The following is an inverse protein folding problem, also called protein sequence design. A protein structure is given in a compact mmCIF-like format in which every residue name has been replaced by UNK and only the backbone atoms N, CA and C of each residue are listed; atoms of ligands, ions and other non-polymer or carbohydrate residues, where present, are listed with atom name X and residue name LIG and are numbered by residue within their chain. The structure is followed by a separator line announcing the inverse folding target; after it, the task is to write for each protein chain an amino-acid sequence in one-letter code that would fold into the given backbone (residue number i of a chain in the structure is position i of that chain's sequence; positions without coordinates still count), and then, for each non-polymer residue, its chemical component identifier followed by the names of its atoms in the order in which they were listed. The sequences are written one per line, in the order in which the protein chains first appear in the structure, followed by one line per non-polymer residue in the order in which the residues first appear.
data_IF_730052072654
#
_entry.id   IF_730052072654
#
_cell.length_a   1.000
_cell.length_b   1.000
_cell.length_c   1.000
_cell.angle_alpha   90.00
_cell.angle_beta   90.00
_cell.angle_gamma   90.00
#
_symmetry.space_group_name_H-M   'P 1'
#
loop_
_entity.id
_entity.type
_entity.pdbx_description
1 polymer ?
#
# COMPACT_ATOMS: atom_id res chain seq x y z
N UNK A 1 56.71 -22.92 -13.70
CA UNK A 1 56.31 -23.18 -12.18
C UNK A 1 57.20 -22.10 -11.44
N UNK A 2 56.11 -21.52 -10.55
CA UNK A 2 54.84 -21.61 -9.63
C UNK A 2 54.22 -20.06 -9.48
N UNK A 3 52.86 -19.64 -9.76
CA UNK A 3 52.23 -18.66 -9.20
C UNK A 3 52.39 -18.43 -7.96
N UNK A 4 52.44 -17.39 -7.45
CA UNK A 4 51.79 -17.08 -6.01
C UNK A 4 50.85 -16.03 -5.93
N UNK A 5 49.48 -16.33 -6.19
CA UNK A 5 48.28 -15.82 -5.44
C UNK A 5 48.55 -15.38 -3.64
N UNK A 6 48.41 -14.11 -3.66
CA UNK A 6 48.00 -13.58 -2.34
C UNK A 6 47.17 -13.48 -2.47
N UNK A 7 46.17 -13.85 -1.28
CA UNK A 7 45.01 -14.27 -1.40
C UNK A 7 44.31 -12.57 -1.23
N UNK A 8 43.45 -11.99 -1.90
CA UNK A 8 42.01 -11.09 -1.83
C UNK A 8 41.34 -11.95 -0.84
N UNK A 9 41.18 -11.63 0.23
CA UNK A 9 39.84 -12.14 0.92
C UNK A 9 38.41 -10.98 0.73
N UNK A 10 38.14 -10.99 -0.43
CA UNK A 10 37.12 -10.17 -0.71
C UNK A 10 36.15 -10.76 0.20
N UNK A 11 35.81 -10.62 1.36
CA UNK A 11 34.15 -10.96 2.38
C UNK A 11 33.77 -10.06 1.59
N UNK A 12 33.23 -10.43 0.53
CA UNK A 12 31.25 -9.82 0.17
C UNK A 12 30.58 -11.08 0.63
N UNK A 13 30.14 -10.85 2.16
CA UNK A 13 28.96 -10.54 2.63
C UNK A 13 27.87 -10.54 2.05
N UNK A 14 27.87 -11.61 0.76
CA UNK A 14 26.11 -11.19 -0.07
C UNK A 14 24.96 -11.63 0.96
N UNK A 15 25.09 -10.46 2.06
CA UNK A 15 23.50 -10.78 2.27
C UNK A 15 22.53 -9.99 0.96
N UNK A 16 22.15 -11.10 0.49
CA UNK A 16 21.19 -10.82 -1.05
C UNK A 16 19.98 -10.09 0.07
N UNK A 17 20.09 -8.94 0.13
CA UNK A 17 18.66 -7.91 0.75
C UNK A 17 18.22 -8.44 -1.12
N UNK A 18 17.18 -9.11 -0.49
CA UNK A 18 16.10 -9.25 -1.88
C UNK A 18 15.33 -8.28 -1.75
N UNK A 19 15.58 -6.71 -2.65
CA UNK A 19 15.07 -5.82 -2.66
C UNK A 19 13.74 -6.47 -3.53
N UNK A 20 12.68 -6.17 -2.79
CA UNK A 20 11.60 -6.30 -3.80
C UNK A 20 10.97 -4.73 -3.63
N UNK A 21 11.10 -5.05 -5.55
CA UNK A 21 10.58 -3.64 -6.30
C UNK A 21 8.54 -3.56 -6.68
N UNK A 22 8.52 -3.67 -5.20
CA UNK A 22 7.27 -3.05 -5.33
C UNK A 22 6.47 -1.42 -5.56
N UNK A 23 6.25 -1.06 -6.34
CA UNK A 23 6.07 0.42 -6.70
C UNK A 23 4.70 0.51 -6.87
N UNK A 24 3.83 1.74 -6.25
CA UNK A 24 2.95 2.67 -6.19
C UNK A 24 2.35 3.32 -7.20
N UNK A 25 1.73 2.80 -7.90
CA UNK A 25 1.54 3.53 -9.25
C UNK A 25 0.04 4.13 -9.35
N UNK A 26 -0.02 5.75 -9.44
CA UNK A 26 -1.30 6.45 -9.90
C UNK A 26 -1.20 6.80 -11.51
N UNK A 27 -2.62 6.81 -12.04
CA UNK A 27 -2.57 7.02 -13.13
C UNK A 27 -4.32 7.91 -12.92
N UNK A 28 -4.14 9.20 -13.35
CA UNK A 28 -4.57 10.24 -13.30
C UNK A 28 -5.26 10.58 -14.88
N UNK A 29 -6.37 9.59 -14.87
CA UNK A 29 -7.46 10.03 -16.27
C UNK A 29 -8.84 11.33 -16.22
N UNK A 30 -8.36 11.44 -15.25
CA UNK A 30 -9.67 12.97 -14.69
C UNK A 30 -9.11 13.85 -15.56
N UNK A 31 -10.14 14.59 -15.61
CA UNK A 31 -10.31 16.24 -15.98
C UNK A 31 -9.36 17.28 -15.74
N UNK A 32 -9.25 16.79 -13.91
CA UNK A 32 -8.87 17.87 -13.04
C UNK A 32 -7.91 17.63 -12.70
N UNK A 33 -6.54 18.15 -12.14
CA UNK A 33 -5.41 17.87 -11.60
C UNK A 33 -5.57 16.83 -10.55
N UNK A 34 -4.74 16.28 -9.80
CA UNK A 34 -4.72 15.83 -8.79
C UNK A 34 -3.18 15.76 -7.72
N UNK A 35 -3.31 16.13 -6.57
CA UNK A 35 -2.00 16.17 -5.69
C UNK A 35 -1.46 14.95 -5.11
N UNK A 36 -0.19 14.47 -5.26
CA UNK A 36 0.07 13.26 -4.53
C UNK A 36 1.51 13.17 -3.54
N UNK A 37 1.50 12.27 -2.41
CA UNK A 37 2.79 12.57 -2.10
C UNK A 37 2.72 11.18 -0.94
N UNK A 38 3.96 10.73 -0.99
CA UNK A 38 4.04 9.11 -0.67
C UNK A 38 4.68 9.00 0.96
N UNK A 39 4.12 8.55 2.07
CA UNK A 39 4.74 8.28 3.46
C UNK A 39 5.04 6.69 3.65
N UNK A 40 5.77 6.80 4.31
CA UNK A 40 6.54 5.38 4.59
C UNK A 40 6.19 5.51 5.76
N UNK A 41 6.34 3.96 6.88
CA UNK A 41 6.51 3.53 8.34
C UNK A 41 8.33 4.08 8.27
N UNK A 42 8.44 4.55 9.71
CA UNK A 42 10.01 4.64 9.82
C UNK A 42 10.47 3.68 10.34
N UNK A 43 11.40 3.12 9.86
CA UNK A 43 12.36 2.16 10.39
C UNK A 43 12.70 2.55 12.06
N UNK A 44 13.25 1.01 12.54
CA UNK A 44 13.58 0.78 13.30
C UNK A 44 14.57 1.69 14.18
N UNK A 45 15.05 2.53 13.64
CA UNK A 45 15.98 3.46 14.21
C UNK A 45 15.35 4.97 14.28
N UNK A 46 13.86 4.93 14.06
CA UNK A 46 12.98 6.46 14.23
C UNK A 46 13.43 7.54 13.90
N UNK A 47 14.70 7.01 12.79
CA UNK A 47 15.21 8.74 12.39
C UNK A 47 14.56 8.86 10.82
N UNK A 48 13.49 8.14 10.43
CA UNK A 48 13.02 8.55 8.68
C UNK A 48 11.44 8.80 9.13
N UNK A 49 10.98 9.68 9.52
CA UNK A 49 9.30 10.22 8.85
C UNK A 49 9.86 10.24 7.65
N UNK A 50 9.87 9.22 6.39
CA UNK A 50 9.82 9.15 4.97
C UNK A 50 8.48 9.72 4.50
N UNK A 51 8.55 11.27 4.72
CA UNK A 51 7.40 11.71 3.87
C UNK A 51 7.81 12.74 2.86
N UNK A 52 7.34 12.71 1.39
CA UNK A 52 7.87 13.19 0.48
C UNK A 52 6.94 14.52 -0.10
N UNK A 53 7.97 15.51 -0.92
CA UNK A 53 6.96 16.35 -1.25
C UNK A 53 5.81 16.13 -1.92
N UNK A 54 4.60 17.01 -1.74
CA UNK A 54 3.27 16.88 -2.54
C UNK A 54 3.54 17.12 -4.15
N UNK A 55 3.38 16.49 -5.02
CA UNK A 55 3.50 16.77 -6.60
C UNK A 55 2.02 16.10 -6.66
N UNK A 56 2.23 16.98 -7.93
CA UNK A 56 0.72 17.70 -9.08
C UNK A 56 1.05 16.21 -9.81
N UNK A 57 -0.10 15.50 -9.97
CA UNK A 57 -0.75 15.01 -11.15
C UNK A 57 -1.63 15.04 -12.06
N UNK A 58 -1.04 15.38 -13.09
CA UNK A 58 -1.64 16.26 -14.63
C UNK A 58 -3.39 15.94 -15.04
N UNK A 59 -3.86 16.38 -15.13
CA UNK A 59 -5.34 16.02 -15.67
C UNK A 59 -4.96 14.98 -17.06
N UNK A 60 -6.10 13.86 -17.28
CA UNK A 60 -5.94 13.91 -19.00
C UNK A 60 -4.61 12.30 -19.17
N UNK A 61 -4.50 11.81 -17.60
CA UNK A 61 -3.68 10.64 -18.24
C UNK A 61 -1.94 10.88 -17.30
N UNK A 62 -2.04 11.97 -16.08
CA UNK A 62 -0.64 12.10 -15.58
C UNK A 62 -0.35 11.20 -14.75
N UNK A 63 0.92 10.74 -14.30
CA UNK A 63 1.71 9.79 -13.81
C UNK A 63 2.04 10.10 -12.19
N UNK A 64 2.05 9.29 -11.56
CA UNK A 64 3.01 9.74 -9.76
C UNK A 64 3.56 7.70 -10.01
N UNK A 65 4.47 7.74 -9.24
CA UNK A 65 5.05 6.68 -8.70
C UNK A 65 5.60 6.87 -7.28
N UNK A 66 4.63 6.12 -6.44
CA UNK A 66 5.54 6.28 -4.80
C UNK A 66 7.30 6.78 -4.87
N UNK A 67 7.13 7.98 -4.15
CA UNK A 67 8.68 8.43 -3.75
C UNK A 67 9.38 6.96 -3.25
N UNK A 68 8.83 6.70 -2.36
CA UNK A 68 9.17 5.01 -1.66
C UNK A 68 9.10 3.79 -2.15
N UNK A 69 10.54 3.36 -1.64
CA UNK A 69 9.54 1.29 -2.11
C UNK A 69 9.39 0.84 -0.04
N UNK A 70 8.49 -0.17 -0.45
CA UNK A 70 8.38 -0.39 0.63
C UNK A 70 9.66 -1.55 0.85
N UNK A 71 9.72 -2.08 2.65
CA UNK A 71 10.91 -2.74 2.93
C UNK A 71 9.81 -3.75 3.26
N UNK A 72 10.41 -5.55 2.90
CA UNK A 72 10.02 -6.23 2.99
C UNK A 72 10.19 -7.09 4.00
N UNK A 73 8.86 -7.35 4.82
CA UNK A 73 9.65 -8.09 6.22
C UNK A 73 8.33 -9.39 6.77
N UNK A 74 8.66 -9.60 7.90
CA UNK A 74 7.71 -10.90 8.77
C UNK A 74 6.46 -10.35 8.74
N UNK A 75 5.27 -10.15 7.98
CA UNK A 75 3.81 -9.50 7.92
C UNK A 75 3.87 -7.77 8.84
N UNK A 76 2.94 -7.25 8.99
CA UNK A 76 3.36 -6.02 9.95
C UNK A 76 3.28 -5.86 11.02
N UNK A 77 3.88 -5.74 11.96
CA UNK A 77 3.84 -5.15 13.53
C UNK A 77 4.65 -4.04 13.94
N UNK A 78 4.36 -4.05 15.19
CA UNK A 78 5.26 -3.04 16.03
C UNK A 78 6.42 -2.19 15.22
N UNK A 79 6.31 -0.99 14.97
CA UNK A 79 7.22 -0.16 14.38
C UNK A 79 8.87 -0.50 14.27
N UNK A 80 9.32 -0.56 15.36
CA UNK A 80 10.64 -0.90 16.51
C UNK A 80 11.12 -2.43 16.02
N UNK A 81 10.26 -3.28 15.58
CA UNK A 81 10.43 -4.38 15.11
C UNK A 81 11.56 -4.87 13.50
N UNK A 82 12.78 -5.17 13.77
CA UNK A 82 13.76 -4.99 12.60
C UNK A 82 13.56 -5.97 11.72
N UNK A 83 13.04 -6.93 11.53
CA UNK A 83 12.16 -7.85 10.76
C UNK A 83 10.59 -7.98 10.25
N UNK A 84 10.27 -6.91 10.26
CA UNK A 84 8.68 -6.62 10.33
C UNK A 84 8.91 -5.61 8.61
N UNK A 85 7.61 -5.48 7.76
CA UNK A 85 7.23 -4.76 6.56
C UNK A 85 7.09 -3.79 6.74
N UNK A 86 7.48 -2.44 6.39
CA UNK A 86 7.21 -1.39 6.04
C UNK A 86 6.62 -0.80 4.72
N UNK A 87 5.01 -0.97 5.18
CA UNK A 87 4.33 -0.24 4.07
C UNK A 87 4.62 0.92 3.45
N UNK A 88 3.71 1.03 2.34
CA UNK A 88 3.88 2.59 1.90
C UNK A 88 2.54 2.77 1.62
N UNK A 89 2.37 4.26 1.76
CA UNK A 89 0.77 4.86 2.08
C UNK A 89 1.11 6.16 0.64
N UNK A 90 0.10 6.44 -0.05
CA UNK A 90 0.10 7.16 -0.92
C UNK A 90 -1.01 7.53 -0.81
N UNK A 91 -1.15 8.95 -0.46
CA UNK A 91 -1.83 10.40 -0.22
C UNK A 91 -2.29 10.94 -0.89
N UNK A 92 -4.09 11.53 -1.36
CA UNK A 92 -4.09 11.54 -2.80
C UNK A 92 -5.64 12.86 -2.59
N UNK A 93 -5.24 14.10 -2.95
CA UNK A 93 -6.26 15.17 -3.29
C UNK A 93 -6.38 15.82 -3.66
N UNK A 94 -7.71 16.47 -3.76
CA UNK A 94 -7.92 17.54 -5.18
C UNK A 94 -7.31 18.42 -5.21
N UNK A 95 -6.41 19.45 -4.36
CA UNK A 95 -5.74 20.59 -3.63
C UNK A 95 -4.60 20.66 -3.35
N UNK A 96 -3.37 21.51 -3.18
CA UNK A 96 -2.48 21.68 -2.97
C UNK A 96 -2.09 22.05 -1.47
N UNK A 97 -2.36 21.07 -0.34
CA UNK A 97 -2.68 21.42 0.66
C UNK A 97 -1.45 19.95 1.26
N UNK A 98 -0.17 20.46 1.24
CA UNK A 98 1.04 19.39 2.16
C UNK A 98 0.59 19.06 3.03
N UNK A 99 -0.21 20.14 3.68
CA UNK A 99 -0.32 19.74 5.93
C UNK A 99 -1.50 18.44 5.94
N UNK A 100 -2.58 18.31 4.83
CA UNK A 100 -3.68 17.55 4.88
C UNK A 100 -4.79 18.35 5.66
N UNK A 101 -4.53 19.47 5.95
CA UNK A 101 -5.71 20.31 7.16
C UNK A 101 -6.89 20.06 6.69
N UNK A 102 -6.85 20.24 5.64
CA UNK A 102 -8.33 20.00 4.90
C UNK A 102 -9.11 19.08 5.55
N UNK A 103 -8.67 18.09 5.69
CA UNK A 103 -8.90 16.16 5.87
C UNK A 103 -9.72 15.65 5.32
N UNK A 104 -9.42 16.14 4.06
CA UNK A 104 -9.70 15.37 2.52
C UNK A 104 -8.92 14.87 1.68
N UNK A 105 -8.40 13.64 2.31
CA UNK A 105 -7.55 12.81 1.89
C UNK A 105 -7.84 11.29 1.62
N UNK A 106 -7.47 10.76 0.21
CA UNK A 106 -7.61 9.08 0.23
C UNK A 106 -6.25 8.93 0.31
N UNK A 107 -6.55 7.37 0.47
CA UNK A 107 -5.10 6.70 0.81
C UNK A 107 -4.93 5.66 0.05
N UNK A 108 -3.74 5.12 -0.42
CA UNK A 108 -3.51 4.11 -1.03
C UNK A 108 -2.55 3.25 -0.37
N UNK A 109 -2.61 2.43 0.19
CA UNK A 109 -1.90 1.42 0.89
C UNK A 109 -1.19 0.45 0.80
N UNK A 110 0.43 -0.63 0.97
CA UNK A 110 0.64 -1.44 0.35
C UNK A 110 1.62 -1.60 0.81
N UNK A 111 1.75 -3.25 1.16
CA UNK A 111 2.80 -3.62 2.40
C UNK A 111 3.18 -4.92 1.41
N UNK A 112 4.29 -5.25 1.48
CA UNK A 112 4.87 -6.59 0.82
C UNK A 112 5.17 -7.32 1.63
N UNK A 113 4.99 -8.64 2.12
CA UNK A 113 5.53 -9.11 3.18
C UNK A 113 6.00 -10.72 2.96
N UNK A 114 6.25 -11.77 4.35
CA UNK A 114 6.31 -13.12 4.19
C UNK A 114 5.92 -13.06 5.06
N UNK A 115 5.00 -14.26 5.36
CA UNK A 115 4.21 -15.30 6.67
C UNK A 115 5.10 -16.16 6.97
N UNK A 116 5.63 -15.65 7.92
CA UNK A 116 6.92 -16.54 8.51
C UNK A 116 8.09 -18.07 7.60
N UNK A 117 7.51 -17.96 6.53
CA UNK A 117 8.68 -18.39 5.41
C UNK A 117 8.63 -17.75 4.40
N UNK A 118 9.98 -17.23 4.51
CA UNK A 118 10.68 -16.17 3.28
C UNK A 118 10.13 -16.62 1.72
N UNK A 119 10.07 -18.15 1.53
CA UNK A 119 9.67 -18.38 0.45
C UNK A 119 8.25 -17.46 -0.25
N UNK A 120 7.54 -17.83 0.71
CA UNK A 120 6.37 -17.72 0.86
C UNK A 120 5.40 -16.02 0.59
N UNK A 121 5.74 -14.77 -0.73
CA UNK A 121 5.82 -13.31 -1.12
C UNK A 121 4.23 -13.12 -0.60
N UNK A 122 4.06 -12.20 -0.27
CA UNK A 122 2.50 -11.56 -0.08
C UNK A 122 2.38 -10.17 -0.54
N UNK A 123 1.46 -9.65 -0.95
CA UNK A 123 1.17 -8.38 -0.88
C UNK A 123 -0.42 -8.01 -0.17
N UNK A 124 -0.33 -7.23 0.63
CA UNK A 124 -1.25 -6.76 1.14
C UNK A 124 -1.89 -4.80 0.61
N UNK A 125 -2.93 -4.64 0.31
CA UNK A 125 -3.32 -3.35 -0.36
C UNK A 125 -4.60 -3.04 0.22
N UNK A 126 -4.71 -1.80 -0.14
CA UNK A 126 -5.95 -1.08 0.00
C UNK A 126 -6.82 -0.13 -0.42
N UNK A 127 -7.42 0.33 -0.63
CA UNK A 127 -7.50 1.71 -0.84
C UNK A 127 -8.42 2.25 0.76
N UNK A 128 -8.07 3.59 1.25
CA UNK A 128 -8.72 4.17 2.41
C UNK A 128 -9.27 5.52 2.74
N UNK A 129 -10.34 5.45 2.92
CA UNK A 129 -10.54 6.58 3.46
C UNK A 129 -11.02 7.08 4.72
N UNK A 130 -9.62 6.47 5.98
CA UNK A 130 -9.77 7.25 7.14
C UNK A 130 -9.65 8.84 7.51
N UNK A 131 -8.98 9.10 6.36
CA UNK A 131 -8.23 10.67 6.22
C UNK A 131 -9.37 11.29 5.76
N UNK A 132 -10.55 10.95 4.58
CA UNK A 132 -11.64 11.51 4.05
C UNK A 132 -11.78 10.87 2.54
N UNK A 133 -12.79 11.19 1.98
CA UNK A 133 -12.61 10.98 0.36
C UNK A 133 -12.96 12.15 -0.57
N UNK A 134 -11.76 12.66 -0.98
CA UNK A 134 -12.07 13.96 -2.14
C UNK A 134 -12.94 13.01 -3.30
N UNK A 135 -13.26 12.22 -3.66
CA UNK A 135 -13.30 11.67 -5.20
C UNK A 135 -14.08 10.79 -4.96
N UNK A 136 -15.35 11.05 -4.36
CA UNK A 136 -16.80 10.35 -4.21
C UNK A 136 -17.85 10.32 -5.92
N UNK A 137 -17.46 11.64 -6.34
CA UNK A 137 -17.98 11.65 -7.84
C UNK A 137 -17.09 11.10 -8.92
N UNK A 138 -16.20 9.81 -8.30
CA UNK A 138 -15.29 9.54 -9.62
C UNK A 138 -15.39 7.88 -9.33
N UNK A 139 -14.90 7.13 -10.30
CA UNK A 139 -14.63 5.84 -9.93
C UNK A 139 -12.99 5.86 -9.80
N UNK A 140 -12.49 4.90 -8.59
CA UNK A 140 -11.60 4.66 -7.95
C UNK A 140 -11.30 3.09 -8.22
N UNK A 141 -10.28 3.12 -8.34
CA UNK A 141 -10.06 1.41 -9.44
C UNK A 141 -8.63 1.42 -9.26
N UNK A 142 -8.21 0.05 -8.20
CA UNK A 142 -6.80 -0.84 -8.75
C UNK A 142 -6.59 -1.68 -9.02
N UNK A 143 -5.30 -2.39 -9.07
CA UNK A 143 -5.26 -3.49 -9.32
C UNK A 143 -3.81 -3.82 -9.25
N UNK A 144 -3.34 -5.17 -8.92
CA UNK A 144 -2.00 -5.74 -8.81
C UNK A 144 -1.19 -6.25 -10.15
N UNK A 145 -1.07 -5.78 -10.60
CA UNK A 145 0.41 -6.17 -11.49
C UNK A 145 1.59 -7.13 -11.37
N UNK A 146 1.92 -8.21 -11.98
CA UNK A 146 3.10 -9.01 -11.72
C UNK A 146 3.27 -9.14 -13.37
N UNK A 147 4.88 -8.42 -13.60
CA UNK A 147 5.12 -8.98 -15.02
C UNK A 147 4.59 -7.91 -15.96
N UNK A 148 3.73 -7.00 -15.25
CA UNK A 148 2.71 -6.06 -16.63
C UNK A 148 1.68 -6.86 -16.69
N UNK A 149 0.98 -7.59 -16.14
CA UNK A 149 -0.12 -8.03 -16.00
C UNK A 149 -1.09 -8.40 -15.37
N UNK A 150 -2.70 -8.35 -15.22
CA UNK A 150 -3.16 -8.50 -13.46
C UNK A 150 -2.83 -9.77 -13.07
N UNK A 151 -2.66 -9.69 -11.65
CA UNK A 151 -2.53 -10.73 -11.20
C UNK A 151 -3.46 -11.65 -11.28
N UNK A 152 -3.44 -13.16 -11.08
CA UNK A 152 -4.48 -14.04 -11.21
C UNK A 152 -5.19 -14.11 -9.90
N UNK A 153 -7.01 -13.81 -9.77
CA UNK A 153 -7.38 -13.73 -8.86
C UNK A 153 -7.66 -14.68 -7.95
N UNK A 154 -7.18 -16.07 -8.98
CA UNK A 154 -7.22 -17.02 -7.35
C UNK A 154 -6.10 -17.18 -6.39
N UNK A 155 -4.94 -16.14 -6.48
CA UNK A 155 -3.66 -16.03 -6.35
C UNK A 155 -4.09 -14.84 -4.99
N UNK A 156 -5.36 -14.34 -4.80
CA UNK A 156 -6.07 -13.44 -3.61
C UNK A 156 -7.09 -13.83 -2.78
N UNK A 157 -6.73 -13.54 -1.80
CA UNK A 157 -7.59 -13.40 -0.63
C UNK A 157 -8.44 -11.97 -0.70
N UNK A 158 -9.70 -11.21 -0.84
CA UNK A 158 -10.31 -10.23 -0.17
C UNK A 158 -11.64 -10.95 0.51
N UNK A 159 -11.69 -9.30 1.43
CA UNK A 159 -12.80 -9.20 2.50
C UNK A 159 -14.01 -9.05 2.36
N UNK A 160 -14.12 -8.83 0.74
CA UNK A 160 -15.12 -8.00 0.02
C UNK A 160 -16.19 -8.64 -0.39
N UNK A 161 -16.20 -10.11 -0.54
CA UNK A 161 -16.88 -11.33 -0.55
C UNK A 161 -16.45 -12.00 -1.93
N UNK A 162 -14.95 -11.88 -2.31
CA UNK A 162 -14.50 -13.00 -3.70
C UNK A 162 -12.72 -13.26 -3.50
N UNK A 163 -12.52 -13.42 -4.48
CA UNK A 163 -11.23 -13.72 -4.85
C UNK A 163 -10.86 -12.66 -5.85
N UNK A 164 -9.98 -11.51 -5.49
CA UNK A 164 -9.70 -10.14 -6.46
C UNK A 164 -8.07 -9.68 -6.47
N UNK A 165 -7.77 -9.54 -7.27
CA UNK A 165 -6.63 -8.42 -7.89
C UNK A 165 -6.70 -7.23 -8.27
N UNK A 166 -8.03 -6.88 -7.47
CA UNK A 166 -8.67 -5.20 -7.93
C UNK A 166 -9.54 -5.15 -6.94
N UNK A 167 -9.53 -3.43 -6.63
CA UNK A 167 -10.27 -2.87 -6.10
C UNK A 167 -10.88 -2.46 -6.33
N UNK A 168 -12.28 -2.20 -6.78
CA UNK A 168 -13.76 -1.06 -7.38
C UNK A 168 -14.25 -0.29 -6.74
N UNK A 169 -14.49 0.48 -6.75
CA UNK A 169 -15.56 1.71 -5.84
C UNK A 169 -16.21 2.51 -7.09
N UNK A 170 -17.78 2.67 -7.32
CA UNK A 170 -18.00 3.24 -8.35
C UNK A 170 -18.28 5.18 -7.50
N UNK A 171 -18.99 5.71 -8.12
CA UNK A 171 -19.11 6.91 -7.80
C UNK A 171 -20.37 6.96 -6.56
N UNK A 172 -20.03 7.57 -5.92
CA UNK A 172 -20.71 7.60 -4.31
C UNK A 172 -19.98 7.90 -3.26
N UNK A 173 -21.17 8.78 -2.62
CA UNK A 173 -20.81 9.97 -1.39
C UNK A 173 -20.86 8.53 0.17
N UNK A 174 -20.88 7.39 -0.08
CA UNK A 174 -20.72 6.67 0.62
C UNK A 174 -19.46 5.81 0.45
N UNK A 175 -18.41 5.58 1.33
CA UNK A 175 -17.27 4.42 1.02
C UNK A 175 -17.46 3.32 1.07
N UNK A 176 -16.83 2.17 -0.03
CA UNK A 176 -17.27 1.51 -0.77
C UNK A 176 -17.02 0.51 -0.07
N UNK A 177 -17.16 -1.56 -0.59
CA UNK A 177 -16.66 -2.34 0.46
C UNK A 177 -15.11 -2.19 0.36
N UNK A 178 -14.61 -1.86 -0.57
CA UNK A 178 -13.03 -1.98 -1.42
C UNK A 178 -12.30 -1.59 -0.72
N UNK A 179 -12.87 0.00 0.43
CA UNK A 179 -12.61 0.77 1.29
C UNK A 179 -12.31 0.97 2.14
N UNK A 180 -10.79 0.67 3.46
CA UNK A 180 -10.65 0.71 4.55
C UNK A 180 -11.15 1.83 5.12
N UNK A 181 -11.61 1.85 6.39
CA UNK A 181 -12.57 2.74 7.31
C UNK A 181 -12.34 2.82 8.70
N UNK A 182 -12.60 4.47 9.35
CA UNK A 182 -11.86 3.53 10.60
C UNK A 182 -13.07 3.04 11.49
N UNK A 183 -12.66 1.56 11.99
CA UNK A 183 -13.47 0.58 12.67
C UNK A 183 -14.56 0.44 11.15
N UNK A 184 -14.53 -0.94 10.95
CA UNK A 184 -16.09 -1.56 10.00
C UNK A 184 -17.18 -2.00 11.16
N UNK A 185 -17.37 -0.69 11.52
CA UNK A 185 -18.98 -0.19 12.00
C UNK A 185 -18.81 0.65 10.61
N UNK A 186 -20.97 0.25 10.50
CA UNK A 186 -21.17 0.88 9.06
C UNK A 186 -21.41 2.00 9.23
N UNK A 187 -21.11 3.06 7.97
CA UNK A 187 -21.98 4.65 8.13
C UNK A 187 -22.04 5.07 9.17
N UNK A 188 -22.24 6.73 8.53
CA UNK A 188 -22.87 7.75 9.35
C UNK A 188 -24.21 8.04 10.59
N UNK A 189 -24.68 6.56 10.24
CA UNK A 189 -25.52 6.48 11.06
C UNK A 189 -25.48 5.44 12.14
N UNK A 190 -24.51 4.93 12.02
CA UNK A 190 -24.41 3.67 13.30
C UNK A 190 -24.35 4.03 14.65
N UNK A 191 -25.05 3.77 15.39
CA UNK A 191 -24.71 3.93 16.99
C UNK A 191 -23.89 3.29 17.39
N UNK A 192 -23.28 2.47 17.09
CA UNK A 192 -21.72 2.03 17.46
C UNK A 192 -20.29 2.63 17.26
N UNK A 193 -20.56 3.39 16.31
CA UNK A 193 -19.38 4.29 16.77
C UNK A 193 -18.45 4.70 17.81
N UNK A 194 -19.14 3.93 18.82
CA UNK A 194 -18.88 4.00 20.33
C UNK A 194 -18.00 2.38 20.03
N UNK A 195 -17.40 2.54 19.57
CA UNK A 195 -16.26 0.90 19.63
C UNK A 195 -14.45 1.72 19.95
N UNK A 196 -14.57 1.82 21.50
CA UNK A 196 -13.70 1.63 22.21
C UNK A 196 -12.96 -0.27 22.35
N UNK A 197 -12.66 -0.69 20.73
CA UNK A 197 -12.13 -1.65 20.30
C UNK A 197 -10.78 -2.01 21.06
N UNK A 198 -10.41 -2.73 22.12
CA UNK A 198 -9.42 -3.49 22.29
C UNK A 198 -9.46 -4.77 20.98
N UNK A 199 -9.86 -4.92 20.05
CA UNK A 199 -9.70 -5.71 18.85
C UNK A 199 -9.31 -4.37 17.41
N UNK A 200 -7.36 -4.15 17.65
CA UNK A 200 -6.91 -3.26 17.16
C UNK A 200 -7.15 -4.40 16.23
N UNK A 201 -6.99 -4.25 14.28
CA UNK A 201 -6.87 -5.57 14.17
C UNK A 201 -5.37 -6.33 13.80
N UNK A 202 -5.57 -7.53 14.26
CA UNK A 202 -4.09 -7.97 14.69
C UNK A 202 -2.75 -8.02 13.39
N UNK A 203 -2.13 -7.92 13.76
CA UNK A 203 -0.82 -7.88 13.08
C UNK A 203 -1.32 -8.85 11.47
N UNK A 204 -0.72 -8.54 10.61
CA UNK A 204 -1.34 -9.01 9.21
C UNK A 204 -0.56 -10.57 9.11
N UNK A 205 0.19 -11.11 10.60
CA UNK A 205 1.11 -12.30 10.71
C UNK A 205 -0.51 -13.35 11.64
N UNK A 206 -1.64 -13.15 11.65
CA UNK A 206 -2.95 -13.20 12.18
C UNK A 206 -4.26 -13.61 11.77
N UNK A 207 -4.65 -12.01 11.38
CA UNK A 207 -5.74 -12.16 9.97
C UNK A 207 -5.53 -10.85 8.94
N UNK A 208 -4.76 -11.30 7.98
CA UNK A 208 -4.20 -10.18 7.46
C UNK A 208 -5.76 -9.25 6.55
N UNK A 209 -6.60 -9.71 5.98
CA UNK A 209 -8.02 -9.64 5.77
C UNK A 209 -9.20 -8.45 6.84
N UNK A 210 -8.34 -8.74 8.24
CA UNK A 210 -8.83 -7.88 9.15
C UNK A 210 -8.24 -6.37 8.34
N UNK A 211 -6.91 -6.06 8.45
CA UNK A 211 -6.52 -4.80 7.91
C UNK A 211 -6.46 -4.38 6.48
N UNK A 212 -6.55 -5.55 5.70
CA UNK A 212 -6.58 -5.08 4.28
C UNK A 212 -7.43 -5.45 3.64
N UNK A 213 -7.88 -4.72 2.50
CA UNK A 213 -9.09 -5.02 1.51
C UNK A 213 -8.99 -6.54 0.75
N UNK A 214 -7.71 -6.62 0.60
CA UNK A 214 -6.88 -7.48 -0.60
C UNK A 214 -5.41 -8.30 0.05
N UNK A 215 -5.36 -9.47 -0.18
CA UNK A 215 -4.42 -10.52 0.12
C UNK A 215 -3.83 -10.84 -0.75
N UNK A 216 -2.29 -11.02 -1.91
CA UNK A 216 -2.07 -11.79 -3.29
C UNK A 216 -0.69 -12.28 -2.52
N UNK A 217 -0.95 -13.61 -3.14
CA UNK A 217 0.66 -14.02 -3.48
C UNK A 217 1.19 -13.37 -5.04
N UNK A 218 2.19 -12.69 -4.33
CA UNK A 218 2.23 -11.75 -5.33
C UNK A 218 4.35 -11.72 -5.86
N UNK A 219 4.77 -12.25 -5.03
CA UNK A 219 6.23 -12.61 -5.73
C UNK A 219 6.87 -11.42 -5.00
N UNK A 220 8.30 -11.47 -5.65
CA UNK A 220 8.83 -10.23 -5.09
C UNK A 220 8.84 -8.57 -5.99
N UNK A 221 7.95 -8.55 -7.14
CA UNK A 221 8.09 -7.46 -7.61
C UNK A 221 7.02 -7.23 -8.13
N UNK A 222 6.39 -6.11 -8.39
CA UNK A 222 5.16 -5.86 -9.02
C UNK A 222 4.84 -4.51 -8.96
N UNK A 223 3.39 -3.99 -9.46
CA UNK A 223 2.84 -2.62 -9.68
C UNK A 223 1.28 -2.85 -8.54
N UNK A 224 1.38 -2.20 -7.52
CA UNK A 224 -0.02 -1.29 -7.06
C UNK A 224 -0.06 -0.41 -7.79
N UNK A 225 -1.54 -0.62 -9.35
CA UNK A 225 -1.46 0.31 -9.68
C UNK A 225 -2.99 0.66 -9.30
N UNK A 226 -3.56 1.80 -9.17
CA UNK A 226 -4.53 2.87 -8.89
C UNK A 226 -4.93 3.89 -9.99
N UNK A 227 -5.84 3.92 -10.36
CA UNK A 227 -6.54 4.62 -11.56
C UNK A 227 -7.74 5.59 -11.24
N UNK A 228 -7.50 6.72 -11.22
CA UNK A 228 -9.11 7.74 -11.05
C UNK A 228 -9.66 7.85 -12.46
N UNK A 229 -10.73 7.97 -12.25
CA UNK A 229 -11.53 8.32 -13.77
C UNK A 229 -11.86 7.09 -14.60
N UNK A 230 -11.21 5.76 -13.97
CA UNK A 230 -10.92 4.58 -14.92
C UNK A 230 -11.88 3.98 -15.45
#
# INVERSE_FOLDING_TARGET
MKFRIACFLLLVALVDLVSADWVGHVVNKCDFDVWAKTTRQPGSDGNAILDSPMEKISAGGGIYNAAFIPVYGNGEGSPDASDHAHGVTIKLQKEEDPSFATGHVYQLEYTPYWYQDPNVQWLSADLSVVDGNPFTDIVRYAEILVDGKRLDASLCNSSDGGTGSVLYCAPSDQPCPAEWQPGHARSENDPEANYTSELTCQPMNNNPQCSHPIECRAGPTGVFQFTLCG
#
